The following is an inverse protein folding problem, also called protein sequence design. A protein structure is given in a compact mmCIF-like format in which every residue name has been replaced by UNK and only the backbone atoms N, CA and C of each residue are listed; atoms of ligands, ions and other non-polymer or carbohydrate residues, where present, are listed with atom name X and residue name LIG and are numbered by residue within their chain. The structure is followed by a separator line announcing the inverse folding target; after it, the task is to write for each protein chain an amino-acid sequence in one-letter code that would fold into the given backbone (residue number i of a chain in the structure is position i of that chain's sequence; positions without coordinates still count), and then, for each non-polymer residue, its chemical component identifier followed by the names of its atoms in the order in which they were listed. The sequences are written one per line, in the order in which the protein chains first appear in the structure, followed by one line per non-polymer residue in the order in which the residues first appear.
data_IF_717685190857
#
_entry.id   IF_717685190857
#
_cell.length_a   1.000
_cell.length_b   1.000
_cell.length_c   1.000
_cell.angle_alpha   90.00
_cell.angle_beta   90.00
_cell.angle_gamma   90.00
#
_symmetry.space_group_name_H-M   'P 1'
#
loop_
_entity.id
_entity.type
_entity.pdbx_description
1 polymer ?
#
# COMPACT_ATOMS: atom_id res chain seq x y z
N UNK A 1 -18.63 61.90 -47.40
CA UNK A 1 -17.86 61.39 -47.44
C UNK A 1 -16.72 60.81 -46.59
N UNK A 2 -17.42 59.95 -45.58
CA UNK A 2 -16.68 58.94 -44.37
C UNK A 2 -17.01 57.71 -44.64
N UNK A 3 -16.47 56.76 -44.94
CA UNK A 3 -16.92 55.03 -44.93
C UNK A 3 -17.43 54.34 -44.21
N UNK A 4 -18.48 53.39 -44.12
CA UNK A 4 -19.07 52.67 -42.85
C UNK A 4 -18.21 51.55 -43.09
N UNK A 5 -17.36 51.59 -42.59
CA UNK A 5 -16.34 49.89 -42.81
C UNK A 5 -16.92 49.16 -41.02
N UNK A 6 -17.47 48.30 -41.28
CA UNK A 6 -17.60 47.35 -41.04
C UNK A 6 -16.58 46.36 -40.29
N UNK A 7 -15.81 46.63 -39.20
CA UNK A 7 -15.00 45.63 -38.29
C UNK A 7 -15.49 44.44 -37.88
N UNK A 8 -15.84 43.64 -39.05
CA UNK A 8 -16.38 42.28 -38.88
C UNK A 8 -14.60 41.80 -37.47
N UNK A 9 -14.32 41.69 -36.41
CA UNK A 9 -13.87 40.92 -35.58
C UNK A 9 -13.94 39.48 -35.93
N UNK A 10 -13.19 39.16 -36.47
CA UNK A 10 -12.66 37.84 -36.79
C UNK A 10 -12.35 36.93 -35.54
N UNK A 11 -13.23 36.94 -34.40
CA UNK A 11 -12.88 36.45 -33.38
C UNK A 11 -11.87 35.22 -33.44
N UNK A 12 -10.91 34.78 -33.48
CA UNK A 12 -9.97 33.87 -33.53
C UNK A 12 -10.49 32.43 -32.37
N UNK A 13 -11.06 31.68 -32.87
CA UNK A 13 -11.42 30.23 -32.36
C UNK A 13 -10.63 29.80 -30.91
N UNK A 14 -11.29 29.96 -29.66
CA UNK A 14 -10.28 29.71 -28.47
C UNK A 14 -9.26 28.89 -28.65
N UNK A 15 -7.93 28.83 -29.26
CA UNK A 15 -7.07 28.15 -29.44
C UNK A 15 -6.46 27.35 -28.22
N UNK A 16 -6.58 26.16 -28.15
CA UNK A 16 -6.10 25.62 -27.36
C UNK A 16 -4.47 25.38 -27.25
N UNK A 17 -4.05 25.46 -26.08
CA UNK A 17 -2.53 25.66 -26.17
C UNK A 17 -2.07 24.17 -26.04
N UNK A 18 -0.73 23.92 -26.09
CA UNK A 18 0.09 23.01 -25.71
C UNK A 18 0.54 23.12 -23.94
N UNK A 19 1.04 21.96 -23.01
CA UNK A 19 1.56 22.68 -21.88
C UNK A 19 2.86 22.58 -21.96
N UNK A 20 3.07 23.87 -21.14
CA UNK A 20 5.33 24.47 -21.29
C UNK A 20 5.86 23.35 -21.48
N UNK A 21 6.79 22.74 -22.28
CA UNK A 21 8.39 22.19 -21.95
C UNK A 21 8.77 21.75 -20.43
N UNK A 22 9.01 20.64 -19.68
CA UNK A 22 8.61 20.73 -18.50
C UNK A 22 10.12 19.92 -17.86
N UNK A 23 10.66 19.69 -16.79
CA UNK A 23 11.25 18.36 -16.20
C UNK A 23 10.88 18.27 -15.05
N UNK A 24 10.24 16.67 -14.84
CA UNK A 24 9.72 16.18 -13.93
C UNK A 24 10.33 14.73 -13.01
N UNK A 25 10.05 14.81 -11.80
CA UNK A 25 11.06 14.07 -10.68
C UNK A 25 10.20 12.51 -11.71
N UNK A 26 9.10 12.35 -11.82
CA UNK A 26 8.62 11.00 -11.88
C UNK A 26 7.51 11.21 -13.17
N UNK A 27 7.21 10.06 -13.67
CA UNK A 27 6.58 9.63 -15.01
C UNK A 27 5.13 10.32 -14.73
N UNK A 28 4.77 10.28 -13.54
CA UNK A 28 3.63 9.98 -12.85
C UNK A 28 3.23 11.37 -12.80
N UNK A 29 4.22 12.29 -12.55
CA UNK A 29 3.98 13.94 -12.03
C UNK A 29 3.94 14.70 -13.68
N UNK A 30 4.49 14.05 -14.92
CA UNK A 30 4.36 14.64 -15.94
C UNK A 30 3.22 14.54 -16.16
N UNK A 31 2.81 13.10 -16.12
CA UNK A 31 1.91 12.47 -16.88
C UNK A 31 0.34 13.30 -16.41
N UNK A 32 0.25 13.76 -15.09
CA UNK A 32 -0.63 14.75 -13.98
C UNK A 32 -0.54 16.10 -14.80
N UNK A 33 0.45 16.82 -14.85
CA UNK A 33 0.60 18.20 -15.31
C UNK A 33 0.13 17.82 -16.67
N UNK A 34 0.61 17.15 -17.68
CA UNK A 34 0.14 17.29 -18.81
C UNK A 34 -1.62 16.92 -19.01
N UNK A 35 -2.12 16.46 -17.73
CA UNK A 35 -3.45 16.11 -17.92
C UNK A 35 -4.28 17.03 -17.12
N UNK A 36 -3.95 17.80 -16.18
CA UNK A 36 -4.28 18.90 -15.60
C UNK A 36 -4.17 20.11 -16.62
N UNK A 37 -3.57 20.20 -17.05
CA UNK A 37 -3.32 21.22 -17.89
C UNK A 37 -4.53 21.34 -19.41
N UNK A 38 -4.07 20.08 -20.12
CA UNK A 38 -4.84 19.88 -21.40
C UNK A 38 -6.54 20.16 -20.65
N UNK A 39 -7.22 19.49 -19.64
CA UNK A 39 -8.45 19.64 -19.10
C UNK A 39 -8.30 21.34 -18.80
N UNK A 40 -7.46 21.93 -18.32
CA UNK A 40 -7.93 22.97 -18.31
C UNK A 40 -8.07 24.29 -19.72
N UNK A 41 -7.45 23.82 -21.23
CA UNK A 41 -7.49 23.92 -21.80
C UNK A 41 -8.54 23.48 -22.67
N UNK A 42 -9.41 22.70 -22.57
CA UNK A 42 -10.91 22.27 -22.76
C UNK A 42 -10.28 20.69 -23.95
N UNK A 43 -9.13 20.34 -23.04
CA UNK A 43 -9.21 18.33 -24.26
C UNK A 43 -8.58 17.82 -23.33
N UNK A 44 -9.02 16.15 -23.40
CA UNK A 44 -8.07 15.29 -22.53
C UNK A 44 -7.32 15.15 -23.47
N UNK A 45 -6.08 14.47 -22.30
CA UNK A 45 -5.02 13.27 -23.16
C UNK A 45 -5.49 11.71 -23.10
N UNK A 46 -4.56 11.31 -23.89
CA UNK A 46 -4.31 9.61 -23.34
C UNK A 46 -3.15 9.42 -23.58
N UNK A 47 -2.72 7.95 -23.01
CA UNK A 47 -1.48 7.51 -23.31
C UNK A 47 -1.64 6.68 -24.91
N UNK A 48 -0.90 6.86 -25.43
CA UNK A 48 -1.13 6.19 -27.29
C UNK A 48 0.22 4.95 -27.19
N UNK A 49 1.41 5.20 -26.63
CA UNK A 49 2.67 4.22 -26.40
C UNK A 49 3.31 4.69 -24.89
N UNK A 50 3.75 3.74 -24.34
CA UNK A 50 4.10 3.63 -23.09
C UNK A 50 5.36 2.64 -22.75
N UNK A 51 6.93 2.79 -22.73
CA UNK A 51 7.76 2.04 -22.36
C UNK A 51 8.28 2.64 -20.66
N UNK A 52 7.51 1.84 -19.59
CA UNK A 52 7.58 2.30 -18.11
C UNK A 52 8.41 2.99 -17.64
N UNK A 53 10.36 2.46 -17.81
CA UNK A 53 11.62 3.48 -17.06
C UNK A 53 12.06 4.02 -18.58
N UNK A 54 11.25 4.33 -19.46
CA UNK A 54 11.93 4.79 -20.68
C UNK A 54 11.03 6.01 -21.31
N UNK A 55 10.13 5.76 -21.47
CA UNK A 55 9.34 7.14 -22.61
C UNK A 55 7.82 6.52 -22.44
N UNK A 56 7.14 8.08 -22.59
CA UNK A 56 5.31 8.01 -22.49
C UNK A 56 5.08 8.87 -23.81
N UNK A 57 4.42 8.30 -24.13
CA UNK A 57 3.58 9.29 -25.65
C UNK A 57 1.99 9.27 -25.42
N UNK A 58 2.01 10.60 -25.06
CA UNK A 58 0.58 11.29 -24.80
C UNK A 58 -0.09 12.07 -25.66
N UNK A 59 -1.30 11.70 -26.26
CA UNK A 59 -1.99 12.26 -27.25
C UNK A 59 -3.76 12.55 -26.85
N UNK A 60 -4.24 13.59 -27.56
CA UNK A 60 -5.62 13.80 -27.76
C UNK A 60 -6.29 12.40 -28.01
N UNK A 61 -7.62 12.34 -26.63
CA UNK A 61 -8.40 11.43 -27.08
C UNK A 61 -9.24 11.40 -28.29
N UNK A 62 -9.40 12.34 -28.65
CA UNK A 62 -10.40 12.69 -30.39
C UNK A 62 -9.05 11.98 -31.42
N UNK A 63 -7.43 11.47 -31.11
CA UNK A 63 -6.44 10.97 -31.96
C UNK A 63 -6.95 9.77 -31.67
N UNK A 64 -6.55 9.87 -33.47
CA UNK A 64 -6.74 7.81 -34.51
C UNK A 64 -7.99 7.91 -35.10
N UNK A 65 -8.32 6.55 -35.80
CA UNK A 65 -9.44 6.68 -36.27
C UNK A 65 -9.97 4.86 -36.27
N UNK A 66 -11.06 5.36 -36.13
CA UNK A 66 -12.16 4.17 -36.32
C UNK A 66 -11.66 3.40 -36.57
N UNK A 67 -10.74 2.22 -36.40
CA UNK A 67 -11.13 0.96 -36.86
C UNK A 67 -12.22 -0.15 -37.41
N UNK A 68 -12.51 -0.08 -38.84
CA UNK A 68 -13.33 -1.00 -39.49
C UNK A 68 -13.24 -2.01 -39.05
N UNK A 69 -14.45 -2.36 -38.38
CA UNK A 69 -14.47 -4.18 -38.06
C UNK A 69 -15.13 -4.43 -39.31
N UNK A 70 -14.59 -5.45 -39.85
CA UNK A 70 -14.98 -6.54 -40.65
C UNK A 70 -16.43 -6.74 -40.70
N UNK A 71 -17.12 -6.92 -40.92
CA UNK A 71 -18.84 -7.89 -40.57
C UNK A 71 -18.55 -8.75 -41.39
N UNK A 72 -18.42 -10.05 -40.63
CA UNK A 72 -18.43 -11.15 -41.36
C UNK A 72 -20.13 -11.23 -41.78
N UNK A 73 -20.17 -11.32 -43.06
CA UNK A 73 -21.06 -11.53 -44.22
C UNK A 73 -21.99 -12.97 -43.82
N UNK A 74 -23.28 -12.71 -42.85
CA UNK A 74 -24.28 -12.78 -43.16
C UNK A 74 -24.87 -12.05 -42.17
N UNK A 75 -26.47 -12.65 -42.52
CA UNK A 75 -27.78 -12.46 -42.07
C UNK A 75 -28.04 -11.05 -42.61
N UNK A 76 -28.47 -10.55 -43.20
CA UNK A 76 -29.77 -9.50 -43.16
C UNK A 76 -31.04 -9.50 -41.87
N UNK A 77 -30.58 -8.58 -41.00
CA UNK A 77 -32.52 -8.32 -40.68
C UNK A 77 -32.14 -6.74 -40.15
N UNK A 78 -33.27 -6.34 -40.12
CA UNK A 78 -33.55 -4.37 -40.17
C UNK A 78 -33.75 -4.60 -38.45
N UNK A 79 -32.19 -3.96 -38.15
CA UNK A 79 -33.08 -3.00 -37.01
C UNK A 79 -32.11 -2.13 -36.60
N UNK A 80 -33.18 -1.01 -36.44
CA UNK A 80 -32.87 0.68 -36.06
C UNK A 80 -32.04 0.93 -34.92
N UNK A 81 -30.51 1.06 -35.21
CA UNK A 81 -29.31 1.03 -34.30
C UNK A 81 -29.71 2.21 -33.83
N UNK A 82 -30.13 2.75 -32.75
CA UNK A 82 -30.35 3.63 -32.01
C UNK A 82 -28.91 4.34 -31.56
N UNK A 83 -28.25 5.23 -32.62
CA UNK A 83 -26.81 6.26 -32.82
C UNK A 83 -26.58 6.63 -31.39
N UNK A 84 -26.06 5.72 -30.45
CA UNK A 84 -25.49 6.84 -28.91
C UNK A 84 -25.03 8.00 -29.31
N UNK A 85 -26.02 9.08 -28.98
CA UNK A 85 -24.91 10.38 -29.05
C UNK A 85 -24.00 10.19 -27.58
N UNK A 86 -22.63 9.80 -28.10
CA UNK A 86 -21.08 9.69 -27.75
C UNK A 86 -20.68 10.91 -27.89
N UNK A 87 -20.43 11.85 -26.62
CA UNK A 87 -19.64 13.44 -27.06
C UNK A 87 -18.36 13.30 -27.30
N UNK A 88 -17.96 12.09 -27.47
CA UNK A 88 -16.37 11.95 -28.06
C UNK A 88 -16.07 11.11 -29.60
N UNK A 89 -15.94 11.98 -30.52
CA UNK A 89 -15.97 10.97 -31.76
C UNK A 89 -14.48 11.25 -32.29
N UNK A 90 -13.88 10.50 -32.60
CA UNK A 90 -12.65 10.82 -33.25
C UNK A 90 -12.12 11.24 -34.07
N UNK A 91 -11.29 12.48 -34.30
CA UNK A 91 -11.44 13.70 -35.26
C UNK A 91 -9.75 13.12 -35.90
N UNK A 92 -9.13 12.50 -35.59
CA UNK A 92 -7.93 12.07 -35.67
C UNK A 92 -7.01 13.48 -35.77
N UNK A 93 -7.20 14.30 -34.38
CA UNK A 93 -6.40 15.18 -33.52
C UNK A 93 -5.02 14.92 -33.84
N UNK A 94 -3.92 15.82 -34.12
CA UNK A 94 -2.24 15.38 -34.27
C UNK A 94 -1.64 16.02 -33.24
N UNK A 95 -2.36 15.85 -31.78
CA UNK A 95 -2.28 16.63 -30.78
C UNK A 95 -0.92 15.63 -30.17
N UNK A 96 0.46 15.42 -30.09
CA UNK A 96 0.85 14.35 -29.67
C UNK A 96 2.38 15.22 -28.45
N UNK A 97 2.22 14.61 -27.32
CA UNK A 97 3.53 14.90 -26.33
C UNK A 97 4.44 13.80 -26.18
N UNK A 98 5.71 14.28 -25.66
CA UNK A 98 6.79 12.95 -25.34
C UNK A 98 7.35 13.50 -24.24
N UNK A 99 7.06 12.79 -22.96
CA UNK A 99 8.14 12.59 -22.00
C UNK A 99 8.79 11.19 -21.75
N UNK A 100 10.18 11.91 -22.14
CA UNK A 100 11.84 11.07 -22.06
C UNK A 100 11.99 11.31 -20.97
N UNK A 101 12.79 9.74 -20.21
CA UNK A 101 13.64 9.93 -19.15
C UNK A 101 15.37 9.97 -19.54
N UNK A 102 16.01 11.11 -18.57
CA UNK A 102 16.95 11.98 -19.19
C UNK A 102 17.78 12.30 -18.21
N UNK A 103 18.76 11.30 -18.02
CA UNK A 103 19.39 11.90 -16.45
C UNK A 103 18.87 11.53 -15.03
N UNK A 104 18.07 10.53 -14.91
CA UNK A 104 17.06 10.11 -13.91
C UNK A 104 15.67 11.77 -13.81
N UNK A 105 15.95 12.36 -14.53
CA UNK A 105 14.59 13.33 -14.44
C UNK A 105 13.84 12.60 -16.11
N UNK A 106 12.60 13.21 -15.93
CA UNK A 106 11.55 12.88 -16.98
C UNK A 106 11.29 14.43 -17.51
N UNK A 107 11.81 14.33 -19.20
CA UNK A 107 11.79 15.74 -19.84
C UNK A 107 10.78 15.12 -20.58
N UNK A 108 9.48 16.70 -20.54
CA UNK A 108 8.57 16.58 -21.26
C UNK A 108 9.23 17.25 -23.11
N UNK A 109 8.79 17.20 -23.92
CA UNK A 109 8.74 17.61 -25.39
C UNK A 109 7.05 17.67 -25.75
N UNK A 110 7.00 18.43 -26.67
CA UNK A 110 5.80 18.45 -27.23
C UNK A 110 6.31 18.37 -28.28
N UNK A 111 5.59 17.57 -29.18
CA UNK A 111 5.99 17.25 -31.11
C UNK A 111 4.95 17.92 -31.73
N UNK A 112 3.43 18.05 -30.90
CA UNK A 112 2.71 19.12 -31.85
C UNK A 112 1.45 19.33 -31.10
N UNK A 113 1.58 20.66 -30.86
CA UNK A 113 0.76 20.83 -29.91
C UNK A 113 -0.38 21.56 -30.85
N UNK A 114 -0.87 21.26 -31.67
CA UNK A 114 -2.12 22.00 -32.61
C UNK A 114 -3.12 20.41 -32.68
N UNK A 115 -4.67 21.34 -32.68
CA UNK A 115 -5.82 20.82 -32.13
C UNK A 115 -6.81 21.01 -33.32
N UNK A 116 -7.64 19.85 -33.97
CA UNK A 116 -8.68 19.98 -35.44
C UNK A 116 -9.77 20.12 -34.97
N UNK A 117 -10.11 20.13 -33.70
CA UNK A 117 -11.39 20.19 -33.28
C UNK A 117 -11.44 21.54 -32.29
N UNK A 118 -12.39 21.80 -31.79
CA UNK A 118 -13.07 22.93 -30.95
C UNK A 118 -13.06 22.45 -29.28
N UNK A 119 -12.22 22.98 -28.28
CA UNK A 119 -12.35 23.09 -26.57
C UNK A 119 -13.44 22.22 -26.59
N UNK A 120 -13.68 21.25 -25.27
CA UNK A 120 -14.83 20.83 -24.64
C UNK A 120 -15.31 22.03 -23.80
N UNK A 121 -16.55 22.55 -23.92
CA UNK A 121 -16.90 23.50 -23.58
C UNK A 121 -18.08 22.53 -21.86
N UNK A 122 -18.16 21.57 -21.57
CA UNK A 122 -18.22 21.16 -20.23
C UNK A 122 -17.65 19.50 -20.35
N UNK A 123 -16.50 19.50 -19.21
CA UNK A 123 -16.26 18.26 -18.80
C UNK A 123 -16.76 16.99 -18.68
N UNK A 124 -17.93 17.34 -17.38
CA UNK A 124 -18.84 17.00 -17.05
C UNK A 124 -19.26 15.51 -17.82
N UNK A 125 -19.82 16.20 -19.54
CA UNK A 125 -20.50 15.23 -20.14
C UNK A 125 -19.49 14.54 -21.15
N UNK A 126 -18.23 14.62 -20.52
CA UNK A 126 -16.72 13.95 -21.59
C UNK A 126 -16.74 12.57 -20.41
N UNK A 127 -16.62 11.61 -21.18
CA UNK A 127 -16.41 9.90 -20.64
C UNK A 127 -15.46 9.59 -19.72
N UNK A 128 -14.56 10.60 -19.37
CA UNK A 128 -13.03 11.15 -18.46
C UNK A 128 -13.77 11.21 -17.27
N UNK A 129 -15.36 12.38 -17.11
CA UNK A 129 -15.21 12.74 -16.01
C UNK A 129 -16.48 11.49 -15.23
N UNK A 130 -16.24 10.84 -15.48
CA UNK A 130 -17.07 9.10 -15.54
C UNK A 130 -15.79 8.42 -15.23
N UNK A 131 -14.20 8.28 -15.07
CA UNK A 131 -13.80 7.56 -14.56
C UNK A 131 -13.09 7.74 -12.93
N UNK A 132 -12.87 6.30 -12.46
CA UNK A 132 -12.41 6.57 -10.94
C UNK A 132 -11.17 6.90 -11.12
N UNK A 133 -10.75 7.23 -10.05
CA UNK A 133 -9.34 7.55 -9.49
C UNK A 133 -8.68 6.93 -8.96
N UNK A 134 -7.83 6.30 -8.85
CA UNK A 134 -6.73 5.19 -8.17
C UNK A 134 -7.30 4.98 -6.60
N UNK A 135 -7.41 6.29 -6.39
CA UNK A 135 -7.82 6.23 -4.49
C UNK A 135 -8.99 5.23 -4.76
N UNK A 136 -10.29 6.23 -5.72
CA UNK A 136 -11.64 5.23 -5.65
C UNK A 136 -11.39 3.59 -6.15
N UNK A 137 -10.54 3.40 -7.43
CA UNK A 137 -10.50 2.12 -7.77
C UNK A 137 -10.24 1.00 -6.47
N UNK A 138 -8.93 1.48 -5.98
CA UNK A 138 -8.68 1.00 -4.36
C UNK A 138 -9.82 0.92 -3.33
N UNK A 139 -10.85 1.83 -3.45
CA UNK A 139 -12.01 1.88 -2.64
C UNK A 139 -12.72 0.93 -3.51
N UNK A 140 -12.86 0.86 -4.44
CA UNK A 140 -14.33 0.15 -5.38
C UNK A 140 -13.20 -1.80 -4.82
N UNK A 141 -12.15 -2.15 -5.05
CA UNK A 141 -11.13 -3.37 -4.93
C UNK A 141 -11.71 -3.28 -3.41
N UNK A 142 -11.63 -2.90 -2.66
CA UNK A 142 -11.65 -3.28 -1.09
C UNK A 142 -12.97 -3.30 -0.76
N UNK A 143 -14.00 -2.71 -0.79
CA UNK A 143 -15.39 -3.05 -0.81
C UNK A 143 -16.12 -4.31 -1.76
N UNK A 144 -15.39 -4.53 -3.11
CA UNK A 144 -15.47 -5.66 -3.37
C UNK A 144 -15.10 -7.00 -3.09
N UNK A 145 -13.74 -6.86 -2.25
CA UNK A 145 -13.18 -8.36 -1.60
C UNK A 145 -14.41 -8.35 -0.68
N UNK A 146 -14.89 -7.20 0.42
CA UNK A 146 -15.74 -6.69 1.14
C UNK A 146 -17.11 -7.55 0.94
N UNK A 147 -17.60 -8.06 -0.36
CA UNK A 147 -18.30 -8.46 -0.91
C UNK A 147 -19.55 -7.53 -1.13
N UNK A 148 -19.69 -6.35 -1.32
CA UNK A 148 -20.53 -5.22 -1.41
C UNK A 148 -20.76 -5.18 -3.02
N UNK A 149 -22.45 -4.80 -2.76
CA UNK A 149 -23.33 -4.86 -4.25
C UNK A 149 -22.12 -3.33 -4.81
N UNK A 150 -22.52 -3.08 -6.29
CA UNK A 150 -21.87 -1.82 -7.23
C UNK A 150 -23.13 -1.09 -6.60
N UNK A 151 -24.19 -1.07 -6.29
CA UNK A 151 -24.81 0.18 -5.44
C UNK A 151 -24.46 0.77 -4.64
N UNK A 152 -24.24 0.07 -3.87
CA UNK A 152 -23.79 0.29 -1.87
C UNK A 152 -22.10 0.88 -2.29
N UNK A 153 -21.57 0.51 -3.12
CA UNK A 153 -20.28 0.94 -3.51
C UNK A 153 -20.42 1.98 -4.08
N UNK A 154 -20.91 2.55 -5.15
CA UNK A 154 -21.12 3.88 -5.33
C UNK A 154 -21.71 5.15 -4.37
N UNK A 155 -22.42 4.12 -3.85
CA UNK A 155 -23.26 5.14 -2.68
C UNK A 155 -21.94 5.44 -1.42
N UNK A 156 -21.25 4.57 -1.39
CA UNK A 156 -19.99 5.46 -0.37
C UNK A 156 -19.28 6.10 -0.88
N UNK A 157 -18.67 5.60 -2.56
CA UNK A 157 -18.29 6.83 -2.98
C UNK A 157 -18.50 8.11 -3.48
N UNK A 158 -19.44 8.15 -3.12
CA UNK A 158 -20.40 9.48 -3.13
C UNK A 158 -20.43 10.17 -2.08
N UNK A 159 -20.60 9.68 -0.85
CA UNK A 159 -20.40 10.14 0.53
C UNK A 159 -19.00 10.95 0.93
N UNK A 160 -18.29 10.19 -0.26
CA UNK A 160 -17.01 10.92 0.15
C UNK A 160 -16.79 12.05 -1.47
N UNK A 161 -17.26 11.77 -2.00
CA UNK A 161 -16.98 12.68 -3.73
C UNK A 161 -18.23 12.31 -4.45
N UNK A 162 -19.89 13.55 -3.51
CA UNK A 162 -20.52 14.21 -3.95
C UNK A 162 -20.74 14.55 -5.30
N UNK A 163 -19.96 15.35 -6.17
CA UNK A 163 -19.45 15.29 -7.39
C UNK A 163 -19.49 14.36 -8.50
N UNK A 164 -19.78 13.12 -8.15
CA UNK A 164 -19.10 12.11 -8.63
C UNK A 164 -20.15 11.18 -9.56
N UNK A 165 -19.66 11.75 -10.96
CA UNK A 165 -20.58 11.20 -12.30
C UNK A 165 -20.62 9.80 -12.65
N UNK A 166 -19.79 8.84 -11.92
CA UNK A 166 -20.09 7.63 -12.17
C UNK A 166 -20.98 6.69 -11.90
N UNK A 167 -21.64 5.86 -12.85
CA UNK A 167 -22.81 5.21 -11.98
C UNK A 167 -22.69 3.53 -11.88
N UNK A 168 -23.33 2.99 -11.20
CA UNK A 168 -23.41 1.29 -10.89
C UNK A 168 -22.41 0.64 -12.05
N UNK A 169 -23.01 1.03 -13.47
CA UNK A 169 -22.43 0.18 -14.25
C UNK A 169 -20.25 0.59 -14.76
N UNK A 170 -20.49 1.68 -14.16
CA UNK A 170 -18.81 1.58 -14.28
C UNK A 170 -18.22 0.91 -13.15
N UNK A 171 -18.78 0.78 -12.12
CA UNK A 171 -18.18 -0.23 -10.72
C UNK A 171 -18.30 -1.34 -11.08
N UNK A 172 -19.21 -1.84 -12.03
CA UNK A 172 -19.21 -3.30 -12.57
C UNK A 172 -18.17 -3.47 -13.60
N UNK A 173 -18.04 -2.61 -14.57
CA UNK A 173 -16.63 -2.91 -15.47
C UNK A 173 -15.22 -2.76 -15.07
N UNK A 174 -15.42 -1.92 -13.58
CA UNK A 174 -13.91 -1.98 -12.62
C UNK A 174 -13.62 -3.20 -12.42
N UNK A 175 -15.30 -4.22 -10.95
CA UNK A 175 -15.09 -5.30 -10.57
C UNK A 175 -14.47 -6.04 -11.84
N UNK A 176 -15.21 -6.30 -12.89
CA UNK A 176 -14.83 -7.20 -14.01
C UNK A 176 -13.68 -7.54 -14.71
N UNK A 177 -13.05 -6.32 -14.53
CA UNK A 177 -11.07 -6.04 -15.21
C UNK A 177 -10.98 -6.74 -13.56
N UNK A 178 -11.37 -6.31 -12.56
CA UNK A 178 -10.18 -6.78 -11.64
C UNK A 178 -9.95 -8.43 -11.63
N UNK A 179 -11.68 -8.54 -11.79
CA UNK A 179 -11.68 -10.34 -11.60
C UNK A 179 -10.54 -11.26 -12.73
N UNK A 180 -10.09 -10.88 -13.77
CA UNK A 180 -9.65 -11.32 -14.95
C UNK A 180 -7.87 -11.05 -14.92
N UNK A 181 -7.40 -11.03 -13.81
CA UNK A 181 -6.05 -10.82 -13.26
C UNK A 181 -5.22 -9.98 -14.39
N UNK A 182 -6.09 -9.40 -15.48
CA UNK A 182 -5.59 -8.61 -16.18
C UNK A 182 -5.05 -7.03 -15.38
N UNK A 183 -5.09 -6.92 -14.15
CA UNK A 183 -5.53 -5.69 -13.67
C UNK A 183 -4.50 -5.59 -12.22
N UNK A 184 -3.56 -5.15 -12.43
CA UNK A 184 -2.67 -3.99 -11.48
C UNK A 184 -3.74 -2.92 -11.01
N UNK A 185 -3.49 -2.48 -9.79
CA UNK A 185 -4.27 -1.74 -9.35
C UNK A 185 -3.28 -0.55 -10.40
N UNK A 186 -2.13 -0.07 -10.80
CA UNK A 186 -1.23 0.66 -11.54
C UNK A 186 -1.90 0.74 -12.90
N UNK A 187 -2.76 -0.05 -13.61
CA UNK A 187 -2.68 -0.19 -15.08
C UNK A 187 -4.63 0.94 -15.38
N UNK A 188 -4.55 1.65 -14.04
CA UNK A 188 -5.90 2.71 -14.43
C UNK A 188 -5.30 4.09 -13.93
N UNK A 189 -4.42 4.64 -14.07
CA UNK A 189 -4.30 6.36 -14.07
C UNK A 189 -4.59 7.16 -15.45
N UNK A 190 -5.78 7.40 -14.95
CA UNK A 190 -6.72 7.68 -15.84
C UNK A 190 -6.57 9.45 -15.74
N UNK A 191 -6.11 10.57 -16.32
CA UNK A 191 -5.85 12.10 -16.02
C UNK A 191 -7.37 12.41 -15.67
N UNK A 192 -7.84 12.60 -14.54
CA UNK A 192 -9.19 13.61 -14.11
C UNK A 192 -8.52 14.43 -12.77
N UNK A 193 -9.15 15.55 -13.00
CA UNK A 193 -8.91 16.51 -12.59
C UNK A 193 -9.28 16.87 -11.05
N UNK A 194 -8.27 17.17 -9.88
CA UNK A 194 -8.55 17.11 -8.65
C UNK A 194 -8.93 18.53 -8.33
N UNK A 195 -10.32 19.08 -8.04
CA UNK A 195 -11.01 20.11 -7.64
C UNK A 195 -10.64 20.41 -6.12
N UNK A 196 -9.93 21.79 -5.67
CA UNK A 196 -9.51 22.07 -4.63
C UNK A 196 -11.16 22.65 -3.43
N UNK A 197 -10.70 21.89 -2.16
CA UNK A 197 -11.30 22.81 -0.83
C UNK A 197 -10.86 23.90 -0.59
N UNK A 198 -11.74 25.23 -0.88
CA UNK A 198 -11.73 25.91 0.05
C UNK A 198 -10.52 27.00 0.92
N UNK A 199 -10.20 28.35 -0.14
CA UNK A 199 -9.38 29.05 0.80
C UNK A 199 -9.71 29.76 1.76
N UNK A 200 -9.03 29.61 2.82
CA UNK A 200 -8.91 30.23 4.20
C UNK A 200 -7.92 31.38 4.10
N UNK A 201 -7.65 32.65 3.97
CA UNK A 201 -6.71 33.49 3.88
C UNK A 201 -6.38 33.44 4.78
N UNK A 202 -4.43 33.11 5.08
CA UNK A 202 -3.33 33.57 6.56
C UNK A 202 -2.68 33.84 5.80
N UNK A 203 -2.38 35.18 5.42
CA UNK A 203 -0.89 35.53 5.30
C UNK A 203 0.13 35.24 5.86
N UNK A 204 1.00 34.00 5.22
CA UNK A 204 2.07 32.85 5.76
C UNK A 204 3.20 33.72 5.10
N UNK A 205 4.18 34.46 5.94
CA UNK A 205 5.40 34.64 5.46
C UNK A 205 6.00 33.63 4.77
N UNK A 206 6.70 34.16 3.28
CA UNK A 206 7.22 32.79 2.97
C UNK A 206 8.50 32.11 3.67
N UNK A 207 8.17 30.75 4.01
CA UNK A 207 10.13 30.40 4.56
C UNK A 207 10.35 29.25 3.38
N UNK A 208 11.66 29.50 3.35
CA UNK A 208 11.99 29.22 1.81
C UNK A 208 11.90 27.14 1.37
N UNK A 209 11.66 26.90 0.64
CA UNK A 209 11.40 25.61 0.12
C UNK A 209 11.63 24.22 0.69
N UNK A 210 12.65 24.18 1.27
CA UNK A 210 13.40 23.32 1.74
C UNK A 210 12.77 22.60 2.90
N UNK A 211 11.57 22.93 3.40
CA UNK A 211 11.31 22.39 5.04
C UNK A 211 9.78 22.50 4.41
N UNK A 212 9.50 21.45 3.90
CA UNK A 212 8.09 20.40 4.10
C UNK A 212 7.70 19.12 2.97
N UNK A 213 8.46 18.16 3.82
CA UNK A 213 7.66 16.88 3.28
C UNK A 213 7.74 16.54 4.55
N UNK A 214 5.98 16.15 4.61
CA UNK A 214 5.89 15.62 6.14
C UNK A 214 6.52 14.42 5.65
N UNK A 215 7.17 13.55 7.14
CA UNK A 215 8.24 12.10 7.30
C UNK A 215 7.18 10.99 6.85
N UNK A 216 7.30 10.37 6.40
CA UNK A 216 6.26 9.29 5.92
C UNK A 216 5.70 8.59 7.59
N UNK A 217 4.64 8.22 7.79
CA UNK A 217 4.26 7.90 8.96
C UNK A 217 4.10 6.03 8.83
N UNK A 218 4.71 5.44 9.68
CA UNK A 218 5.06 4.46 9.68
C UNK A 218 3.22 4.03 10.08
N UNK A 219 3.19 2.65 9.83
CA UNK A 219 1.97 1.77 9.32
C UNK A 219 1.87 1.01 11.25
N UNK A 220 0.80 0.78 11.48
CA UNK A 220 0.59 -0.56 12.57
C UNK A 220 0.15 -1.59 11.66
N UNK A 221 0.27 -3.09 12.14
CA UNK A 221 0.16 -4.21 11.26
C UNK A 221 -1.19 -4.95 12.00
N UNK A 222 -2.60 -4.67 11.57
CA UNK A 222 -3.95 -5.08 12.56
C UNK A 222 -4.28 -6.20 11.50
N UNK A 223 -4.92 -7.25 12.04
CA UNK A 223 -5.90 -8.30 10.70
C UNK A 223 -4.97 -8.72 9.18
N UNK A 224 -3.71 -8.31 9.22
CA UNK A 224 -2.93 -8.47 7.91
C UNK A 224 -2.95 -7.11 6.56
N UNK A 225 -3.57 -5.98 7.68
CA UNK A 225 -3.99 -4.75 6.40
C UNK A 225 -2.37 -3.37 7.55
N UNK A 226 -1.64 -3.32 6.97
CA UNK A 226 -0.80 -2.10 7.25
C UNK A 226 -1.92 -0.51 7.61
N UNK A 227 -2.71 -0.23 8.45
CA UNK A 227 -3.56 1.08 9.06
C UNK A 227 -2.23 2.14 9.62
N UNK A 228 -2.70 2.99 9.24
CA UNK A 228 -2.18 4.37 9.45
C UNK A 228 -3.39 4.69 10.97
N UNK A 229 -2.67 4.92 12.17
CA UNK A 229 -2.97 5.17 13.32
C UNK A 229 -3.32 6.52 13.59
N UNK A 230 -4.98 6.10 14.16
CA UNK A 230 -5.81 7.72 14.34
C UNK A 230 -4.75 8.30 15.49
N UNK A 231 -3.87 8.08 16.41
CA UNK A 231 -3.29 8.94 17.65
C UNK A 231 -2.52 10.07 16.23
N UNK A 232 -2.63 11.20 17.77
CA UNK A 232 -2.47 12.65 17.58
C UNK A 232 -0.94 12.76 17.95
N UNK A 233 -0.70 11.52 18.63
CA UNK A 233 0.89 11.77 19.31
C UNK A 233 1.61 10.76 18.16
N UNK A 234 2.89 11.10 17.86
CA UNK A 234 3.52 10.94 17.01
C UNK A 234 5.32 10.80 17.60
N UNK A 235 6.12 10.29 17.41
CA UNK A 235 7.86 10.03 17.56
C UNK A 235 8.54 10.13 16.11
N UNK A 236 9.51 11.08 15.84
CA UNK A 236 9.93 11.34 15.41
C UNK A 236 11.22 10.29 15.28
N UNK A 237 11.81 9.97 14.10
CA UNK A 237 12.77 9.40 14.06
C UNK A 237 13.69 9.42 13.08
N UNK A 238 14.83 9.83 13.80
CA UNK A 238 15.93 10.52 13.65
C UNK A 238 16.85 10.51 13.13
N UNK A 239 17.37 10.90 12.39
CA UNK A 239 18.96 10.20 11.55
C UNK A 239 19.73 11.18 10.52
N UNK A 240 20.40 12.30 10.62
CA UNK A 240 20.40 13.21 11.26
C UNK A 240 19.11 14.31 11.56
N UNK A 241 18.07 14.31 10.84
CA UNK A 241 17.01 14.97 10.32
C UNK A 241 15.95 13.65 10.79
N UNK A 242 13.97 14.19 10.31
CA UNK A 242 13.51 13.76 10.89
C UNK A 242 13.21 12.47 9.34
N UNK A 243 13.32 10.88 9.46
CA UNK A 243 13.39 10.12 8.43
C UNK A 243 11.84 9.62 8.33
N UNK A 244 11.10 9.51 9.38
CA UNK A 244 9.68 8.73 9.61
C UNK A 244 8.78 9.14 10.78
N UNK A 245 7.88 8.71 10.71
CA UNK A 245 7.28 9.32 12.29
C UNK A 245 6.62 8.17 12.17
N UNK A 246 6.77 7.70 13.39
CA UNK A 246 6.04 6.31 14.49
C UNK A 246 5.05 7.10 15.37
N UNK A 247 3.61 6.19 15.02
CA UNK A 247 2.61 6.51 15.84
C UNK A 247 2.64 5.90 17.23
N UNK A 248 2.20 6.79 17.54
CA UNK A 248 1.48 5.83 19.63
C UNK A 248 0.42 5.23 19.65
N UNK A 249 0.36 4.07 19.33
CA UNK A 249 -0.55 3.13 19.15
C UNK A 249 -1.77 3.54 19.81
N UNK A 250 -3.02 3.67 19.26
CA UNK A 250 -4.11 3.96 20.73
C UNK A 250 -4.42 2.09 21.28
N UNK A 251 -5.17 2.84 22.58
CA UNK A 251 -5.54 1.29 22.77
C UNK A 251 -6.32 0.34 22.59
N UNK A 252 -7.39 1.36 21.98
CA UNK A 252 -8.44 0.44 20.76
C UNK A 252 -8.12 -0.31 19.86
N UNK A 253 -6.73 0.76 19.29
CA UNK A 253 -5.87 -0.21 18.23
C UNK A 253 -4.89 -1.04 18.66
N UNK A 254 -4.60 -1.18 19.67
CA UNK A 254 -3.95 -2.44 20.23
C UNK A 254 -4.80 -3.89 20.60
N UNK A 255 -5.76 -3.17 21.34
CA UNK A 255 -7.12 -4.35 21.58
C UNK A 255 -7.61 -4.94 20.24
N UNK A 256 -7.83 -4.07 18.76
CA UNK A 256 -7.79 -4.46 18.16
C UNK A 256 -6.78 -5.39 17.03
N UNK A 257 -5.60 -5.48 17.46
CA UNK A 257 -4.31 -6.25 17.14
C UNK A 257 -4.07 -7.58 17.67
N UNK A 258 -4.48 -7.74 19.18
CA UNK A 258 -4.59 -8.96 20.05
C UNK A 258 -6.01 -9.53 19.57
N UNK A 259 -7.94 -9.17 19.32
CA UNK A 259 -8.85 -9.44 19.06
C UNK A 259 -8.25 -10.19 17.66
N UNK A 260 -7.56 -9.21 16.53
CA UNK A 260 -7.13 -10.26 15.72
C UNK A 260 -6.12 -11.40 15.41
N UNK A 261 -5.21 -11.50 16.26
CA UNK A 261 -4.62 -12.80 16.48
C UNK A 261 -5.10 -13.79 17.50
N UNK A 262 -5.90 -13.36 18.26
CA UNK A 262 -6.95 -14.41 19.24
C UNK A 262 -8.07 -15.04 17.99
N UNK A 263 -8.42 -14.14 17.36
CA UNK A 263 -9.43 -14.68 16.09
C UNK A 263 -8.91 -15.77 15.44
N UNK A 264 -7.39 -15.67 14.93
CA UNK A 264 -6.63 -16.25 13.82
C UNK A 264 -5.84 -17.59 14.11
N UNK A 265 -5.87 -17.19 15.98
CA UNK A 265 -4.88 -18.70 16.75
C UNK A 265 -6.30 -19.68 16.45
N UNK A 266 -7.12 -20.13 16.58
CA UNK A 266 -7.54 -21.69 16.43
C UNK A 266 -7.78 -22.19 15.26
N UNK A 267 -7.63 -21.34 14.09
CA UNK A 267 -7.55 -21.49 12.32
C UNK A 267 -5.70 -22.28 12.48
N UNK A 268 -5.25 -21.08 13.05
CA UNK A 268 -3.63 -21.50 12.77
C UNK A 268 -2.98 -21.99 13.21
N UNK A 269 -3.37 -22.71 14.71
CA UNK A 269 -3.11 -24.07 15.35
C UNK A 269 -3.22 -25.13 14.70
N UNK A 270 -4.41 -25.40 14.32
CA UNK A 270 -4.73 -26.19 13.37
C UNK A 270 -4.27 -26.95 12.09
N UNK A 271 -3.68 -25.69 11.74
CA UNK A 271 -2.71 -25.30 10.69
C UNK A 271 -1.61 -26.66 10.46
N UNK A 272 -1.58 -27.32 9.78
CA UNK A 272 -0.54 -28.92 9.85
C UNK A 272 1.18 -27.87 9.67
N UNK A 273 1.90 -28.42 10.77
CA UNK A 273 3.23 -27.79 11.09
C UNK A 273 3.91 -27.94 9.53
N UNK A 274 3.67 -28.89 8.66
CA UNK A 274 4.38 -28.46 7.25
C UNK A 274 4.09 -27.65 6.48
N UNK A 275 2.35 -26.88 6.36
CA UNK A 275 2.32 -26.14 5.79
C UNK A 275 2.49 -24.61 6.30
N UNK A 276 2.82 -24.81 7.55
CA UNK A 276 3.71 -23.28 8.10
C UNK A 276 5.30 -23.32 8.07
N UNK A 277 6.20 -24.46 7.82
CA UNK A 277 7.15 -24.02 7.32
C UNK A 277 7.30 -23.59 5.55
N UNK A 278 6.43 -24.25 5.33
CA UNK A 278 6.36 -23.77 3.50
C UNK A 278 6.20 -22.22 3.78
N UNK A 279 5.70 -21.51 4.38
CA UNK A 279 5.81 -20.18 4.95
C UNK A 279 6.88 -20.00 5.13
N UNK A 280 7.78 -20.13 6.35
CA UNK A 280 8.80 -20.02 6.60
C UNK A 280 9.69 -20.02 5.41
N UNK A 281 10.16 -21.24 4.45
CA UNK A 281 11.14 -21.44 3.17
C UNK A 281 10.69 -20.06 2.47
N UNK A 282 9.36 -19.61 1.95
CA UNK A 282 9.08 -18.66 1.13
C UNK A 282 9.50 -17.59 1.77
N UNK A 283 9.79 -17.16 2.99
CA UNK A 283 9.83 -16.13 3.78
C UNK A 283 11.13 -15.96 3.55
N UNK A 284 11.98 -16.66 3.93
CA UNK A 284 13.28 -16.96 3.98
C UNK A 284 13.96 -16.34 2.36
N UNK A 285 13.38 -16.72 2.00
CA UNK A 285 13.76 -16.59 -0.18
C UNK A 285 13.02 -15.06 0.22
N UNK A 286 11.96 -14.79 0.39
CA UNK A 286 12.00 -12.98 -0.12
C UNK A 286 12.72 -12.41 1.06
N UNK A 287 13.14 -12.49 2.33
CA UNK A 287 14.61 -12.08 2.85
C UNK A 287 15.34 -11.70 2.14
N UNK A 288 15.99 -12.86 1.23
CA UNK A 288 17.16 -12.86 0.40
C UNK A 288 16.91 -12.22 -0.92
N UNK A 289 15.55 -11.86 -1.24
CA UNK A 289 15.18 -11.01 -2.21
C UNK A 289 15.66 -9.49 -2.00
N UNK A 290 15.14 -9.42 -0.87
CA UNK A 290 15.34 -7.74 -0.58
C UNK A 290 16.04 -7.33 0.56
N UNK A 291 17.23 -8.25 0.79
CA UNK A 291 18.09 -7.75 1.70
C UNK A 291 18.95 -6.19 1.80
N UNK A 292 18.82 -6.20 0.49
CA UNK A 292 19.22 -4.96 0.37
C UNK A 292 18.73 -3.84 0.35
N UNK A 293 17.19 -3.68 0.38
CA UNK A 293 16.56 -3.26 1.18
C UNK A 293 16.37 -3.07 2.61
N UNK A 294 16.39 -3.75 3.02
CA UNK A 294 16.27 -4.16 4.41
C UNK A 294 17.70 -3.41 4.86
N UNK A 295 18.71 -3.80 4.73
CA UNK A 295 19.81 -2.89 4.74
C UNK A 295 19.91 -1.63 4.74
N UNK A 296 19.04 -1.00 3.88
CA UNK A 296 19.15 0.20 3.58
C UNK A 296 17.98 0.78 4.57
N UNK A 297 17.14 0.47 5.05
CA UNK A 297 16.25 1.20 5.64
C UNK A 297 16.65 1.01 7.36
N UNK A 298 17.76 0.20 7.34
CA UNK A 298 18.18 0.02 8.90
C UNK A 298 19.39 1.07 8.69
N UNK A 299 20.07 1.01 7.83
CA UNK A 299 21.09 2.70 7.71
C UNK A 299 20.23 3.62 8.00
N UNK A 300 19.48 3.93 7.28
CA UNK A 300 18.41 4.99 7.14
C UNK A 300 18.11 5.24 8.53
N UNK A 301 17.38 4.55 9.49
CA UNK A 301 16.87 5.52 10.91
C UNK A 301 17.59 4.92 11.88
N UNK A 302 18.13 3.58 11.91
CA UNK A 302 19.62 3.70 13.16
C UNK A 302 20.88 4.15 13.02
N UNK A 303 21.49 4.63 11.62
CA UNK A 303 22.64 4.90 11.27
C UNK A 303 24.00 4.11 11.34
N UNK A 304 23.70 3.02 11.16
CA UNK A 304 24.72 1.85 11.52
C UNK A 304 25.41 1.82 10.17
N UNK A 305 26.88 0.99 10.01
CA UNK A 305 27.32 0.77 8.27
C UNK A 305 26.05 -0.04 7.79
N UNK A 306 26.56 0.52 6.55
CA UNK A 306 25.55 -0.85 5.34
C UNK A 306 26.09 -2.09 5.78
N UNK A 307 27.63 -2.42 5.76
CA UNK A 307 27.93 -3.38 6.12
C UNK A 307 27.37 -4.30 7.78
N UNK A 308 27.04 -3.52 8.35
CA UNK A 308 26.58 -3.58 9.88
C UNK A 308 25.25 -4.29 10.05
N UNK A 309 24.44 -3.31 9.04
CA UNK A 309 23.02 -3.64 8.79
C UNK A 309 22.98 -4.69 7.73
N UNK A 310 24.05 -5.30 6.65
CA UNK A 310 23.74 -6.70 6.56
C UNK A 310 23.67 -7.98 7.24
N UNK A 311 24.66 -7.90 8.07
CA UNK A 311 25.21 -8.89 9.39
C UNK A 311 24.46 -8.85 10.48
N UNK A 312 22.84 -7.82 10.52
CA UNK A 312 21.88 -7.82 11.02
C UNK A 312 20.74 -8.64 10.64
N UNK A 313 20.86 -8.40 9.11
CA UNK A 313 19.58 -8.86 8.36
C UNK A 313 20.09 -10.87 8.65
N UNK A 314 21.72 -11.08 7.82
CA UNK A 314 21.76 -12.07 7.95
C UNK A 314 21.63 -13.21 9.34
N UNK A 315 22.19 -12.41 10.19
CA UNK A 315 21.87 -12.86 11.09
C UNK A 315 20.72 -13.35 11.69
N UNK A 316 19.65 -12.44 11.71
CA UNK A 316 18.14 -12.44 12.11
C UNK A 316 17.59 -13.83 10.72
N UNK A 317 18.19 -13.64 9.57
CA UNK A 317 17.96 -14.67 8.38
C UNK A 317 17.99 -16.29 9.00
N UNK A 318 19.33 -16.28 9.74
CA UNK A 318 19.77 -17.55 10.33
C UNK A 318 18.54 -18.06 10.95
N UNK A 319 17.79 -17.63 11.54
CA UNK A 319 16.69 -18.21 13.03
C UNK A 319 15.43 -17.97 11.46
N UNK A 320 15.42 -17.35 10.97
CA UNK A 320 13.89 -17.87 10.12
C UNK A 320 14.31 -19.59 9.00
N UNK A 321 15.88 -19.68 8.99
CA UNK A 321 16.27 -21.13 8.53
C UNK A 321 16.50 -21.99 9.36
N UNK A 322 16.38 -21.81 10.81
CA UNK A 322 16.12 -22.65 11.86
C UNK A 322 14.58 -22.67 12.08
N UNK A 323 13.77 -21.84 11.47
CA UNK A 323 12.20 -22.33 11.77
C UNK A 323 11.75 -22.97 10.61
N UNK A 324 12.83 -23.18 9.45
CA UNK A 324 11.98 -24.07 8.44
C UNK A 324 12.08 -25.46 8.99
N UNK A 325 13.54 -25.65 10.16
CA UNK A 325 13.45 -26.83 10.52
C UNK A 325 12.31 -27.22 11.96
N UNK A 326 11.71 -26.25 12.31
CA UNK A 326 11.39 -26.64 14.04
C UNK A 326 10.33 -28.14 13.48
N UNK A 327 9.67 -29.49 12.60
CA UNK A 327 8.68 -29.70 12.83
C UNK A 327 9.60 -30.92 13.94
N UNK A 328 10.47 -31.18 13.20
CA UNK A 328 11.25 -32.45 14.11
C UNK A 328 11.47 -32.08 15.50
N UNK A 329 11.75 -30.74 16.06
CA UNK A 329 11.40 -29.84 17.25
C UNK A 329 10.36 -29.65 18.04
N UNK A 330 9.33 -30.10 17.14
CA UNK A 330 8.02 -30.11 18.00
C UNK A 330 7.69 -31.66 18.26
N UNK A 331 8.51 -32.51 17.74
CA UNK A 331 8.22 -33.97 18.18
C UNK A 331 8.29 -34.40 19.50
N UNK A 332 7.05 -34.97 20.11
CA UNK A 332 6.75 -35.08 21.87
C UNK A 332 7.83 -36.94 21.97
N UNK A 333 7.54 -37.17 23.07
CA UNK A 333 8.01 -38.30 23.42
C UNK A 333 6.55 -39.29 23.56
N UNK A 334 7.51 -40.56 23.41
CA UNK A 334 6.28 -41.56 24.12
C UNK A 334 7.11 -42.63 24.90
N UNK A 335 6.39 -43.22 25.61
CA UNK A 335 6.75 -44.79 26.71
C UNK A 335 6.08 -45.69 26.65
N UNK A 336 6.16 -46.63 26.16
CA UNK A 336 5.23 -47.74 26.72
C UNK A 336 5.33 -48.18 27.99
N UNK A 337 4.27 -48.89 28.25
CA UNK A 337 4.00 -49.63 29.24
C UNK A 337 4.92 -49.33 30.71
N UNK A 338 5.00 -48.04 30.80
CA UNK A 338 5.89 -47.91 31.95
C UNK A 338 5.14 -48.47 33.55
N UNK A 339 3.98 -48.56 33.50
CA UNK A 339 3.51 -49.77 34.50
C UNK A 339 1.97 -50.48 34.13
N UNK A 340 2.27 -51.56 34.32
CA UNK A 340 1.10 -52.34 34.45
C UNK A 340 0.05 -51.92 32.94
N UNK A 341 0.78 -51.83 32.02
CA UNK A 341 -0.37 -51.45 30.32
C UNK A 341 -0.55 -50.44 30.65
N UNK A 342 0.08 -49.13 31.11
CA UNK A 342 0.15 -47.95 30.53
C UNK A 342 0.94 -47.28 29.99
N UNK A 343 0.98 -46.73 29.15
CA UNK A 343 1.43 -45.84 28.21
C UNK A 343 1.77 -44.08 28.60
N UNK A 344 2.80 -43.81 28.22
CA UNK A 344 3.21 -42.26 28.86
C UNK A 344 3.78 -41.69 27.52
N UNK A 345 2.78 -40.23 27.48
CA UNK A 345 3.32 -39.04 26.20
C UNK A 345 3.15 -38.20 26.76
N UNK A 346 3.66 -37.02 25.77
CA UNK A 346 4.17 -35.59 25.96
C UNK A 346 3.92 -35.13 24.22
N UNK A 347 3.54 -34.06 24.39
CA UNK A 347 3.22 -33.29 23.28
C UNK A 347 2.92 -31.89 23.43
N UNK A 348 3.90 -31.55 22.39
CA UNK A 348 4.30 -29.90 22.46
C UNK A 348 2.86 -29.18 21.63
N UNK A 349 2.22 -28.21 22.34
CA UNK A 349 1.06 -27.39 22.23
C UNK A 349 1.50 -26.04 21.87
N UNK A 350 0.64 -25.21 20.91
CA UNK A 350 0.96 -23.44 21.33
C UNK A 350 0.60 -23.38 22.02
N UNK A 351 1.13 -21.97 22.80
CA UNK A 351 0.43 -20.94 23.99
C UNK A 351 -1.04 -20.24 23.79
N UNK A 352 -0.53 -19.89 22.42
CA UNK A 352 -2.02 -18.53 21.72
C UNK A 352 -1.22 -17.38 21.29
N UNK A 353 -1.68 -16.25 21.71
CA UNK A 353 -1.50 -15.15 21.35
C UNK A 353 0.26 -14.93 22.65
N UNK A 354 1.03 -14.89 21.31
CA UNK A 354 2.66 -14.27 22.10
C UNK A 354 2.67 -12.87 22.17
N UNK A 355 3.67 -12.07 22.97
CA UNK A 355 4.35 -11.10 22.14
C UNK A 355 6.05 -10.86 22.50
N UNK A 356 6.38 -9.84 21.60
CA UNK A 356 7.86 -9.82 21.33
C UNK A 356 7.46 -8.05 22.15
N UNK A 357 8.46 -7.50 22.18
CA UNK A 357 9.06 -6.33 22.42
C UNK A 357 10.74 -6.18 22.15
N UNK A 358 10.80 -5.32 21.69
CA UNK A 358 12.50 -5.14 20.71
C UNK A 358 13.09 -4.08 20.70
N UNK A 359 14.34 -3.98 21.66
CA UNK A 359 15.51 -3.06 21.25
C UNK A 359 15.57 -1.84 20.11
N UNK A 360 16.15 -0.60 20.00
CA UNK A 360 16.66 -0.41 18.54
C UNK A 360 18.11 -0.94 18.13
N UNK A 361 18.96 -1.78 18.75
CA UNK A 361 19.74 -2.10 18.32
C UNK A 361 20.43 -2.66 17.40
N UNK A 362 19.18 -3.97 17.60
CA UNK A 362 19.23 -4.69 15.83
C UNK A 362 17.63 -5.14 15.35
N UNK A 363 16.99 -4.03 14.45
CA UNK A 363 15.85 -3.69 14.76
C UNK A 363 15.34 -4.87 13.19
N UNK A 364 16.40 -5.85 12.76
CA UNK A 364 16.26 -6.81 12.04
C UNK A 364 16.14 -8.28 12.64
N UNK A 365 17.31 -8.46 13.33
CA UNK A 365 17.62 -9.18 13.71
C UNK A 365 16.71 -9.84 14.87
N UNK A 366 16.35 -9.23 16.30
CA UNK A 366 15.94 -9.73 16.94
C UNK A 366 14.53 -9.78 16.97
N UNK A 367 13.75 -9.34 16.03
CA UNK A 367 12.38 -9.28 15.55
C UNK A 367 12.24 -10.40 14.74
N UNK A 368 13.37 -11.25 14.12
CA UNK A 368 13.30 -12.44 13.63
C UNK A 368 13.71 -13.80 14.54
N UNK A 369 13.99 -13.55 15.66
CA UNK A 369 14.52 -14.58 17.19
C UNK A 369 13.18 -14.75 16.67
N UNK A 370 12.30 -13.54 17.36
CA UNK A 370 11.06 -13.86 18.30
C UNK A 370 9.91 -14.44 17.23
N UNK A 371 9.37 -14.00 16.49
CA UNK A 371 8.19 -14.00 15.86
C UNK A 371 7.84 -15.55 14.77
N UNK A 372 9.73 -15.47 14.21
CA UNK A 372 8.93 -16.53 13.09
C UNK A 372 8.86 -18.06 13.76
N UNK A 373 9.88 -18.30 14.89
CA UNK A 373 10.12 -19.61 16.05
C UNK A 373 8.32 -19.29 16.14
N UNK A 374 7.99 -18.79 16.74
CA UNK A 374 6.35 -18.56 17.66
C UNK A 374 5.20 -19.28 16.76
N UNK A 375 5.44 -18.33 15.35
CA UNK A 375 4.34 -18.62 14.57
C UNK A 375 4.75 -19.94 13.80
N UNK A 376 5.99 -20.12 14.04
CA UNK A 376 5.95 -21.92 12.95
C UNK A 376 5.74 -22.48 14.53
N UNK A 377 5.57 -22.52 15.63
CA UNK A 377 5.34 -23.54 16.97
C UNK A 377 3.82 -23.50 16.93
N UNK A 378 2.98 -22.52 15.73
CA UNK A 378 1.34 -22.73 15.48
C UNK A 378 0.76 -21.22 16.17
N UNK A 379 1.56 -20.52 17.07
CA UNK A 379 1.24 -19.12 18.10
C UNK A 379 0.97 -18.19 17.17
N UNK A 380 0.29 -16.89 17.67
CA UNK A 380 0.12 -15.90 16.86
C UNK A 380 0.85 -14.61 17.45
N UNK A 381 1.26 -14.10 16.92
CA UNK A 381 2.35 -13.31 18.07
C UNK A 381 1.57 -11.28 17.65
N UNK A 382 2.23 -10.78 18.22
CA UNK A 382 2.22 -8.90 18.44
C UNK A 382 3.22 -8.57 18.77
N UNK A 383 4.23 -8.32 17.57
CA UNK A 383 5.07 -7.42 17.74
C UNK A 383 5.72 -5.82 18.04
N UNK A 384 5.71 -5.42 19.15
CA UNK A 384 6.35 -3.86 19.29
C UNK A 384 7.62 -3.77 19.14
N UNK A 385 8.41 -3.44 17.57
CA UNK A 385 9.75 -2.42 17.30
C UNK A 385 9.40 -1.37 18.47
N UNK A 386 11.21 -1.13 18.23
CA UNK A 386 11.69 -0.06 18.82
C UNK A 386 10.91 1.59 18.30
N UNK A 387 10.78 1.80 18.84
CA UNK A 387 10.17 3.67 18.07
C UNK A 387 11.21 4.38 17.53
N UNK A 388 12.58 3.85 17.55
CA UNK A 388 13.71 4.60 17.01
C UNK A 388 14.11 4.38 15.48
N UNK A 389 13.54 2.89 15.32
CA UNK A 389 14.06 2.24 13.69
C UNK A 389 13.20 0.89 13.52
N UNK A 390 11.84 1.23 13.25
CA UNK A 390 10.57 0.49 13.16
C UNK A 390 10.64 0.00 11.78
N UNK A 391 11.12 0.26 10.71
CA UNK A 391 10.85 0.10 9.13
C UNK A 391 11.51 -1.00 9.19
N UNK A 392 12.55 -1.80 9.29
CA UNK A 392 13.07 -2.72 9.23
C UNK A 392 11.88 -3.82 9.82
N UNK A 393 11.50 -3.92 10.87
CA UNK A 393 10.28 -5.03 11.66
C UNK A 393 8.84 -4.87 10.76
N UNK A 394 8.95 -3.44 10.04
CA UNK A 394 7.47 -3.13 9.31
C UNK A 394 8.20 -3.70 7.62
N UNK A 395 8.42 -3.43 7.21
CA UNK A 395 8.90 -4.25 5.94
C UNK A 395 9.18 -6.01 6.24
N UNK A 396 10.13 -6.56 7.29
CA UNK A 396 9.93 -8.00 7.54
C UNK A 396 8.49 -8.30 7.51
N UNK A 397 7.54 -7.64 8.28
CA UNK A 397 6.02 -8.34 8.41
C UNK A 397 5.49 -7.90 6.85
N UNK A 398 5.56 -7.25 5.81
CA UNK A 398 5.39 -6.99 4.36
C UNK A 398 5.76 -8.32 3.97
N UNK A 399 6.97 -8.74 3.91
CA UNK A 399 7.81 -9.61 3.43
C UNK A 399 6.70 -10.96 4.18
N UNK A 400 6.70 -11.10 5.07
CA UNK A 400 5.78 -12.14 5.93
C UNK A 400 4.53 -12.61 5.15
N UNK A 401 3.40 -11.26 5.02
CA UNK A 401 2.14 -11.54 4.38
C UNK A 401 2.35 -12.05 2.96
N UNK A 402 3.58 -11.38 2.47
CA UNK A 402 3.77 -12.19 0.88
C UNK A 402 3.95 -13.11 0.74
N UNK A 403 4.84 -13.59 1.67
CA UNK A 403 5.00 -15.29 2.08
C UNK A 403 4.30 -16.00 2.50
N UNK A 404 2.72 -15.30 2.25
CA UNK A 404 1.27 -16.03 2.58
C UNK A 404 1.22 -16.13 4.68
N UNK A 405 1.96 -15.68 5.23
CA UNK A 405 0.82 -15.56 6.92
C UNK A 405 -0.37 -14.90 6.77
N UNK A 406 -1.15 -15.70 7.35
CA UNK A 406 -2.34 -15.42 7.60
C UNK A 406 -2.55 -14.24 8.09
N UNK A 407 -3.49 -13.50 7.80
CA UNK A 407 -4.00 -12.26 8.58
C UNK A 407 -4.39 -12.16 10.22
N UNK A 408 -4.18 -11.84 11.05
CA UNK A 408 -3.66 -11.66 12.15
C UNK A 408 -2.34 -12.78 12.77
N UNK A 409 -2.09 -13.41 11.84
CA UNK A 409 -0.64 -14.59 12.67
C UNK A 409 0.21 -13.55 13.00
N UNK A 410 0.17 -12.38 12.54
CA UNK A 410 1.79 -11.22 12.75
C UNK A 410 1.05 -10.13 12.86
N UNK A 411 1.08 -9.57 14.01
CA UNK A 411 0.36 -7.75 14.65
C UNK A 411 1.62 -7.23 14.97
N UNK A 412 1.53 -5.63 14.22
CA UNK A 412 2.67 -4.96 14.34
C UNK A 412 2.03 -3.40 15.28
N UNK A 413 2.25 -3.61 16.80
CA UNK A 413 1.99 -2.09 16.89
C UNK A 413 3.01 -1.16 17.98
N UNK A 414 3.03 0.12 17.42
CA UNK A 414 4.48 1.04 18.29
C UNK A 414 3.99 1.60 19.19
N UNK A 415 4.42 2.39 20.15
CA UNK A 415 4.45 2.99 21.10
C UNK A 415 5.63 3.17 22.00
N UNK A 416 5.43 3.43 23.41
CA UNK A 416 6.47 3.36 24.43
C UNK A 416 5.71 2.56 25.92
N UNK A 417 6.20 3.07 26.79
CA UNK A 417 5.86 2.48 28.05
C UNK A 417 4.47 1.64 28.25
N UNK A 418 3.99 2.92 27.74
CA UNK A 418 2.00 2.58 28.07
C UNK A 418 1.29 1.12 27.28
N UNK A 419 2.14 0.83 25.42
CA UNK A 419 1.72 0.21 25.27
C UNK A 419 2.94 -1.37 25.64
N UNK A 420 3.93 -1.07 26.06
CA UNK A 420 4.52 -2.23 26.63
C UNK A 420 3.71 -2.89 27.89
N UNK A 421 3.27 -2.00 28.99
CA UNK A 421 2.22 -2.35 30.59
C UNK A 421 1.54 -2.93 29.58
N UNK A 422 0.47 -2.86 28.46
CA UNK A 422 -1.12 -3.23 27.78
C UNK A 422 -0.53 -4.41 27.37
N UNK A 423 0.48 -4.48 26.82
CA UNK A 423 1.28 -6.23 26.65
C UNK A 423 1.19 -7.27 27.41
N UNK A 424 1.97 -6.72 29.11
CA UNK A 424 1.95 -7.07 29.94
C UNK A 424 0.62 -7.70 30.53
N UNK A 425 -0.18 -6.76 30.44
CA UNK A 425 -1.64 -6.46 31.86
C UNK A 425 -2.29 -6.98 30.93
N UNK A 426 -2.55 -8.25 29.18
CA UNK A 426 -3.52 -8.02 28.68
C UNK A 426 -3.65 -9.74 28.78
N UNK A 427 -5.13 -10.19 29.28
CA UNK A 427 -5.04 -11.65 29.86
C UNK A 427 -5.02 -12.78 28.55
N UNK A 428 -5.31 -11.73 27.33
CA UNK A 428 -4.95 -12.37 26.14
C UNK A 428 -3.69 -13.07 25.59
N UNK A 429 -2.95 -12.47 25.93
CA UNK A 429 -1.36 -12.79 26.07
C UNK A 429 -0.70 -13.59 26.97
N UNK A 430 -0.53 -14.92 26.38
CA UNK A 430 -0.22 -15.54 27.58
C UNK A 430 1.63 -15.65 27.23
N UNK A 431 2.41 -15.48 26.33
CA UNK A 431 4.14 -15.18 26.68
C UNK A 431 4.56 -14.04 26.07
N UNK A 432 5.24 -13.60 26.95
CA UNK A 432 6.15 -12.08 26.44
C UNK A 432 7.69 -12.52 26.04
N UNK A 433 8.36 -12.18 25.02
CA UNK A 433 9.62 -12.08 24.97
C UNK A 433 10.26 -10.77 24.98
N UNK A 434 11.27 -10.53 25.57
CA UNK A 434 11.58 -9.17 25.57
C UNK A 434 13.27 -8.94 25.00
N UNK A 435 13.78 -8.48 24.41
CA UNK A 435 15.53 -8.19 24.59
C UNK A 435 15.59 -6.75 25.20
N UNK A 436 16.42 -6.06 26.22
CA UNK A 436 16.69 -4.93 26.55
C UNK A 436 17.50 -4.63 26.90
N UNK A 437 17.62 -3.95 28.14
CA UNK A 437 18.83 -3.59 29.21
C UNK A 437 18.45 -3.75 30.27
N UNK A 438 19.01 -4.30 31.03
CA UNK A 438 18.66 -4.75 32.69
C UNK A 438 18.13 -3.85 33.33
N UNK A 439 18.17 -2.44 33.68
CA UNK A 439 17.45 -1.56 34.04
C UNK A 439 15.97 -1.64 33.65
N UNK A 440 15.52 -1.81 32.53
CA UNK A 440 13.88 -2.35 32.23
C UNK A 440 13.53 -3.75 32.20
N UNK A 441 14.36 -4.88 32.63
CA UNK A 441 14.02 -6.19 32.72
C UNK A 441 14.10 -6.09 34.38
N UNK A 442 14.02 -5.39 35.26
CA UNK A 442 13.44 -5.50 36.74
C UNK A 442 12.02 -5.02 36.86
N UNK A 443 11.51 -4.83 35.54
CA UNK A 443 9.96 -3.90 35.63
C UNK A 443 8.85 -5.17 35.28
N UNK A 444 8.65 -6.36 35.62
CA UNK A 444 7.93 -7.79 35.62
C UNK A 444 8.48 -8.42 35.71
N UNK A 445 8.27 -9.18 37.01
CA UNK A 445 8.54 -10.66 37.35
C UNK A 445 7.42 -10.60 38.25
N UNK A 446 6.20 -10.59 37.22
CA UNK A 446 4.64 -11.25 38.12
C UNK A 446 4.69 -10.77 39.57
N UNK A 447 3.92 -9.70 39.87
CA UNK A 447 2.96 -10.28 41.09
C UNK A 447 1.80 -11.23 40.96
N UNK A 448 1.91 -12.01 42.03
CA UNK A 448 1.59 -13.26 42.28
C UNK A 448 -0.31 -13.65 41.37
N UNK A 449 -0.40 -14.25 41.38
CA UNK A 449 -1.66 -15.39 40.46
C UNK A 449 -2.45 -14.83 39.60
N UNK A 450 -1.62 -15.08 38.34
CA UNK A 450 -2.15 -15.60 37.00
C UNK A 450 -1.02 -15.55 35.77
N UNK A 451 -0.51 -16.96 35.61
CA UNK A 451 -0.64 -17.83 34.44
C UNK A 451 0.46 -16.84 32.87
N UNK A 452 0.94 -15.93 32.96
CA UNK A 452 1.94 -15.54 32.02
C UNK A 452 3.65 -15.93 32.37
N UNK A 453 3.96 -16.97 31.73
CA UNK A 453 5.59 -17.01 31.25
C UNK A 453 6.39 -15.61 31.03
N UNK A 454 7.03 -14.89 31.37
CA UNK A 454 8.12 -14.22 31.19
C UNK A 454 9.36 -15.33 30.46
N UNK A 455 9.90 -15.22 28.92
CA UNK A 455 10.75 -15.70 28.15
C UNK A 455 12.04 -14.62 27.60
N UNK A 456 12.72 -14.69 28.66
CA UNK A 456 14.02 -13.39 28.57
C UNK A 456 14.98 -14.54 27.77
N UNK A 457 15.30 -14.00 26.62
CA UNK A 457 16.48 -14.74 26.06
C UNK A 457 17.41 -13.39 26.35
N UNK A 458 17.98 -13.41 27.08
CA UNK A 458 19.41 -12.76 27.11
C UNK A 458 20.81 -12.85 26.22
#
# INVERSE_FOLDING_TARGET
MMDIQSCSELSEPPQMLPPSPGTFVDREELIQHVGDFAVSQGYVVTIKQSKRDRVVVLGCDRGGVYRNRRKSADESSAECTRRRKTGTRLTNCPFEAVGKKDDGLWVLTIKNGTHNHEPIKDISEHPSARRFTEREILLIKEMTEAGLKPRQILKRLRQSNPDLLSTPKHVYNVKAKLRQGNMTVRNFKSLGPQKSAVRNNYLAVTKPSWRQRDPPRVPNLIGGRFVDSQSFTSIDVLNPQVVSQVPVTTIEEFKAAVFAAKRAFPLWQNTPIVTRQRIMFKFQELIRRDIDKLARIITAEHGKTLKDAYGDVLRGLEEVEHACGLATLQIGEFVSNVSNGTDSYSIREPLGVCAGICPFDFPAMIPLWMFPISVTCGNTFILKPSEKDPGAAVMLAELAVEAGLPNGVLNIVHGTNDIVNAICDDDDIKAVSFVGPNAVSFLQVLNNDTSCSLLLIC
#
